data_IF_851014721986
#
_entry.id   IF_851014721986
#
_cell.length_a   1.000
_cell.length_b   1.000
_cell.length_c   1.000
_cell.angle_alpha   90.00
_cell.angle_beta   90.00
_cell.angle_gamma   90.00
#
_symmetry.space_group_name_H-M   'P 1'
#
loop_
_entity.id
_entity.type
_entity.pdbx_description
1 polymer ?
#
# COMPACT_ATOMS: atom_id res chain seq x y z
N UNK A 1 0.07 4.58 -15.99
CA UNK A 1 0.95 3.59 -14.85
C UNK A 1 0.77 2.53 -14.25
N UNK A 2 2.02 1.52 -14.10
CA UNK A 2 1.71 0.30 -13.29
C UNK A 2 2.12 0.70 -11.65
N UNK A 3 1.64 0.10 -11.22
CA UNK A 3 1.87 0.34 -9.74
C UNK A 3 2.32 -1.07 -8.99
N UNK A 4 3.51 -0.38 -8.14
CA UNK A 4 4.28 -1.96 -7.41
C UNK A 4 3.83 -1.52 -5.83
N UNK A 5 2.75 -2.93 -5.21
CA UNK A 5 2.91 -3.18 -4.30
C UNK A 5 3.56 -4.17 -3.39
N UNK A 6 4.51 -3.65 -2.11
CA UNK A 6 5.02 -4.52 -1.79
C UNK A 6 4.25 -5.32 -0.88
N UNK A 7 4.58 -6.41 -1.00
CA UNK A 7 3.51 -7.70 -0.61
C UNK A 7 4.25 -8.63 0.29
N UNK A 8 5.45 -8.49 0.66
CA UNK A 8 6.69 -10.11 0.70
C UNK A 8 7.27 -9.67 1.58
N UNK A 9 6.51 -8.73 2.94
CA UNK A 9 7.32 -8.86 4.82
C UNK A 9 6.47 -9.90 5.44
N UNK A 10 7.88 -10.42 6.32
CA UNK A 10 6.93 -10.89 7.56
C UNK A 10 5.92 -10.65 8.73
N UNK A 11 5.54 -9.14 8.57
CA UNK A 11 4.77 -8.40 8.96
C UNK A 11 4.71 -8.81 10.80
N UNK A 12 5.71 -8.82 11.13
CA UNK A 12 6.44 -9.46 12.35
C UNK A 12 5.30 -8.76 14.10
N UNK A 13 5.19 -7.10 13.73
CA UNK A 13 4.48 -6.45 14.60
C UNK A 13 2.89 -7.20 14.73
N UNK A 14 2.41 -7.79 13.97
CA UNK A 14 0.90 -8.12 13.98
C UNK A 14 1.15 -9.47 14.17
N UNK A 15 1.82 -10.54 14.92
CA UNK A 15 2.10 -11.59 15.09
C UNK A 15 0.29 -12.62 14.80
N UNK A 16 -0.53 -12.14 15.20
CA UNK A 16 -1.91 -12.56 15.97
C UNK A 16 -2.27 -13.15 14.69
N UNK A 17 -2.28 -12.49 13.47
CA UNK A 17 -2.98 -12.26 11.88
C UNK A 17 -1.85 -12.59 11.32
N UNK A 18 -0.20 -12.55 10.77
CA UNK A 18 0.28 -12.54 10.24
C UNK A 18 1.08 -13.76 9.93
N UNK A 19 0.87 -14.90 11.32
CA UNK A 19 0.87 -16.27 11.69
C UNK A 19 0.76 -17.06 10.41
N UNK A 20 -0.38 -16.95 10.05
CA UNK A 20 -1.81 -17.47 9.32
C UNK A 20 -1.71 -16.76 8.04
N UNK A 21 -1.67 -15.61 8.01
CA UNK A 21 -1.97 -15.26 6.60
C UNK A 21 -0.09 -14.06 6.41
N UNK A 22 0.22 -13.77 4.70
CA UNK A 22 0.86 -12.03 4.88
C UNK A 22 -0.27 -11.05 5.14
N UNK A 23 0.41 -9.73 5.55
CA UNK A 23 -0.22 -8.71 5.85
C UNK A 23 -1.17 -8.04 5.05
N UNK A 24 -0.53 -7.78 3.92
CA UNK A 24 -1.75 -7.19 2.59
C UNK A 24 -2.72 -8.30 2.94
N UNK A 25 -2.64 -9.38 3.49
CA UNK A 25 -4.03 -10.54 2.78
C UNK A 25 -4.86 -10.50 4.49
N UNK A 26 -4.12 -9.39 5.32
CA UNK A 26 -5.56 -9.20 6.21
C UNK A 26 -6.48 -8.60 6.19
N UNK A 27 -7.68 -8.90 6.53
CA UNK A 27 -8.83 -8.26 6.04
C UNK A 27 -9.48 -7.38 6.80
N UNK A 28 -10.39 -6.49 5.95
CA UNK A 28 -10.55 -4.71 6.32
C UNK A 28 -12.41 -5.34 6.07
N UNK A 29 -13.19 -5.80 6.82
CA UNK A 29 -14.84 -5.81 6.11
C UNK A 29 -14.99 -7.10 5.04
N UNK A 30 -14.58 -8.29 5.25
CA UNK A 30 -13.90 -9.21 4.35
C UNK A 30 -13.29 -9.40 3.71
N UNK A 31 -12.77 -8.30 2.79
CA UNK A 31 -11.73 -8.20 1.98
C UNK A 31 -10.31 -7.65 2.26
N UNK A 32 -9.36 -8.17 1.78
CA UNK A 32 -7.72 -8.09 2.13
C UNK A 32 -7.16 -6.73 2.01
N UNK A 33 -6.55 -6.13 2.69
CA UNK A 33 -6.21 -4.76 2.70
C UNK A 33 -5.10 -4.79 1.54
N UNK A 34 -4.97 -5.62 0.68
CA UNK A 34 -4.28 -5.56 -0.46
C UNK A 34 -5.22 -5.21 -1.66
N UNK A 35 -6.36 -5.75 -1.34
CA UNK A 35 -7.74 -5.24 -2.15
C UNK A 35 -7.99 -3.76 -2.18
N UNK A 36 -8.10 -3.48 -0.88
CA UNK A 36 -8.56 -1.71 -0.54
C UNK A 36 -7.22 -0.93 -1.22
N UNK A 37 -6.68 -1.28 -1.23
CA UNK A 37 -5.19 -0.40 -1.46
C UNK A 37 -5.71 -0.57 -3.35
N UNK A 38 -5.81 -1.45 -4.38
CA UNK A 38 -5.72 -1.96 -5.00
C UNK A 38 -7.17 -0.81 -6.16
N UNK A 39 -8.18 -0.65 -5.16
CA UNK A 39 -9.43 -0.23 -5.05
C UNK A 39 -9.32 0.96 -5.21
N UNK A 40 -8.44 2.04 -4.62
CA UNK A 40 -8.34 3.05 -4.25
C UNK A 40 -7.09 3.49 -5.90
N UNK A 41 -6.23 2.91 -6.39
CA UNK A 41 -5.36 2.76 -7.63
C UNK A 41 -6.76 2.72 -8.47
N UNK A 42 -7.72 1.58 -8.74
CA UNK A 42 -8.75 1.47 -9.86
C UNK A 42 -9.39 2.50 -9.92
N UNK A 43 -10.33 2.99 -9.29
CA UNK A 43 -10.95 4.02 -8.85
C UNK A 43 -10.28 5.50 -9.98
N UNK A 44 -9.00 5.48 -9.28
CA UNK A 44 -8.51 6.39 -9.87
C UNK A 44 -8.18 6.01 -11.11
N UNK A 45 -8.34 5.42 -12.26
CA UNK A 45 -8.11 4.83 -12.86
C UNK A 45 -6.31 3.82 -13.55
N UNK A 46 -6.01 3.29 -12.36
CA UNK A 46 -4.56 2.72 -12.42
C UNK A 46 -4.82 1.79 -12.20
N UNK A 47 -4.65 1.00 -13.26
CA UNK A 47 -5.24 -0.85 -13.37
C UNK A 47 -4.42 -1.82 -13.64
N UNK A 48 -3.03 -1.45 -13.92
CA UNK A 48 -1.80 -2.04 -13.97
C UNK A 48 -0.95 -2.60 -12.89
N UNK A 49 -1.21 -3.66 -11.76
CA UNK A 49 -0.15 -3.94 -10.78
C UNK A 49 0.73 -5.00 -10.88
N UNK A 50 1.72 -4.78 -10.03
CA UNK A 50 2.98 -6.02 -10.45
C UNK A 50 2.69 -6.05 -8.19
N UNK A 51 2.73 -7.42 -7.87
CA UNK A 51 2.34 -7.20 -6.69
C UNK A 51 3.75 -8.33 -6.02
N UNK A 52 5.02 -7.50 -5.40
CA UNK A 52 5.83 -8.56 -4.81
C UNK A 52 5.82 -8.62 -3.62
N UNK A 53 5.78 -9.97 -4.10
CA UNK A 53 5.65 -11.09 -2.86
C UNK A 53 6.85 -12.16 -2.29
N UNK A 54 6.25 -12.77 -1.49
CA UNK A 54 7.77 -12.78 -0.56
C UNK A 54 7.51 -14.34 0.59
N UNK A 55 6.56 -13.93 1.50
CA UNK A 55 6.55 -14.55 2.81
C UNK A 55 5.27 -14.93 2.36
N UNK A 56 4.94 -16.25 2.87
CA UNK A 56 3.20 -16.83 2.34
C UNK A 56 2.80 -16.43 1.30
N UNK A 57 3.64 -16.17 -0.16
CA UNK A 57 3.20 -15.91 -1.30
C UNK A 57 1.98 -16.52 -2.29
N UNK A 58 1.72 -18.09 -1.55
CA UNK A 58 0.93 -18.86 -2.18
C UNK A 58 -0.81 -17.80 -2.36
N UNK A 59 -0.96 -17.52 -0.50
CA UNK A 59 -2.01 -17.47 -0.58
C UNK A 59 -2.46 -16.06 -1.30
N UNK A 60 -1.53 -15.05 -1.64
CA UNK A 60 -1.74 -14.09 -2.31
C UNK A 60 -1.94 -14.89 -3.75
N UNK A 61 -1.31 -15.78 -4.80
CA UNK A 61 -1.60 -16.44 -5.97
C UNK A 61 -2.72 -16.97 -5.50
N UNK A 62 -3.34 -17.71 -4.96
CA UNK A 62 -4.76 -18.35 -4.75
C UNK A 62 -5.68 -17.38 -4.21
N UNK A 63 -5.58 -16.26 -4.00
CA UNK A 63 -6.73 -15.01 -4.05
C UNK A 63 -6.87 -14.54 -5.53
N UNK A 64 -5.76 -14.55 -6.00
CA UNK A 64 -5.62 -14.16 -7.55
C UNK A 64 -6.58 -14.69 -8.30
N UNK A 65 -6.22 -16.10 -8.31
CA UNK A 65 -6.32 -17.24 -9.24
C UNK A 65 -8.40 -17.95 -8.93
N UNK A 66 -8.16 -17.67 -7.76
CA UNK A 66 -9.76 -17.84 -7.23
C UNK A 66 -10.79 -16.36 -7.23
N UNK A 67 -10.17 -15.20 -7.90
CA UNK A 67 -10.82 -14.03 -7.73
C UNK A 67 -12.27 -14.08 -7.71
N UNK A 68 -12.38 -14.48 -9.01
CA UNK A 68 -14.12 -14.62 -9.46
C UNK A 68 -14.75 -15.83 -8.78
N UNK A 69 -14.21 -16.73 -7.70
CA UNK A 69 -15.29 -17.52 -7.14
C UNK A 69 -15.34 -16.41 -5.66
N UNK A 70 -14.88 -15.23 -5.62
CA UNK A 70 -14.60 -14.64 -4.20
C UNK A 70 -16.37 -14.09 -3.96
N UNK A 71 -17.28 -14.76 -3.92
CA UNK A 71 -18.27 -13.81 -3.25
C UNK A 71 -19.65 -14.06 -3.78
N UNK A 72 -19.59 -14.82 -4.95
CA UNK A 72 -20.52 -15.24 -6.71
C UNK A 72 -21.01 -16.48 -5.63
N UNK A 73 -21.89 -16.99 -6.15
CA UNK A 73 -22.68 -18.24 -6.20
C UNK A 73 -22.10 -18.88 -7.44
N UNK A 74 -21.92 -20.28 -6.91
CA UNK A 74 -20.97 -20.74 -8.15
C UNK A 74 -21.74 -22.00 -8.41
N UNK A 75 -22.17 -22.60 -9.67
CA UNK A 75 -22.17 -23.70 -9.79
C UNK A 75 -21.36 -24.51 -10.57
N UNK A 76 -20.92 -26.07 -9.97
CA UNK A 76 -19.97 -26.84 -10.32
C UNK A 76 -20.64 -28.05 -10.61
N UNK A 77 -20.48 -28.27 -11.83
CA UNK A 77 -20.71 -29.42 -12.22
C UNK A 77 -19.97 -30.74 -12.66
N UNK A 78 -19.93 -31.92 -11.26
CA UNK A 78 -19.04 -32.87 -11.10
C UNK A 78 -18.92 -33.86 -12.50
N UNK A 79 -17.99 -34.45 -12.66
CA UNK A 79 -17.67 -35.33 -13.95
C UNK A 79 -16.53 -35.63 -14.31
N UNK A 80 -16.26 -36.43 -15.43
CA UNK A 80 -14.89 -36.56 -16.17
C UNK A 80 -14.45 -35.02 -16.95
N UNK A 81 -15.36 -34.19 -16.77
CA UNK A 81 -14.40 -32.61 -16.79
C UNK A 81 -15.32 -31.48 -16.27
N UNK A 82 -15.05 -30.97 -15.66
CA UNK A 82 -16.03 -30.13 -14.01
C UNK A 82 -16.19 -29.21 -15.23
N UNK A 83 -17.74 -28.49 -14.87
CA UNK A 83 -17.52 -27.49 -15.86
C UNK A 83 -18.17 -26.42 -14.26
N UNK A 84 -17.79 -24.81 -14.35
CA UNK A 84 -17.91 -24.48 -13.48
C UNK A 84 -18.42 -22.63 -14.24
N UNK A 85 -19.98 -22.79 -13.63
CA UNK A 85 -20.69 -21.53 -13.71
C UNK A 85 -20.57 -20.66 -12.95
N UNK A 86 -20.25 -19.25 -12.88
CA UNK A 86 -20.27 -18.32 -11.91
C UNK A 86 -21.57 -17.24 -12.08
N UNK A 87 -22.59 -16.75 -11.35
CA UNK A 87 -24.05 -16.75 -11.25
C UNK A 87 -23.84 -14.65 -11.58
N UNK A 88 -22.62 -14.44 -10.80
CA UNK A 88 -22.56 -12.82 -10.63
C UNK A 88 -21.25 -12.42 -11.47
N UNK A 89 -21.17 -11.34 -11.98
CA UNK A 89 -20.34 -10.66 -12.99
C UNK A 89 -20.10 -9.18 -12.46
N UNK A 90 -20.45 -8.97 -11.19
CA UNK A 90 -20.59 -7.50 -10.58
C UNK A 90 -19.69 -7.23 -9.50
N UNK A 91 -18.18 -7.97 -9.97
CA UNK A 91 -17.13 -7.44 -9.33
C UNK A 91 -16.73 -6.07 -9.22
N UNK A 92 -15.91 -5.86 -7.86
CA UNK A 92 -15.70 -3.98 -7.70
C UNK A 92 -14.37 -3.97 -8.43
N UNK A 93 -13.77 -5.00 -8.70
CA UNK A 93 -12.45 -5.28 -9.79
C UNK A 93 -12.66 -5.28 -11.29
N UNK A 94 -12.60 -4.28 -11.54
CA UNK A 94 -13.12 -4.88 -13.25
C UNK A 94 -11.74 -4.41 -14.28
N UNK A 95 -11.19 -5.08 -15.23
CA UNK A 95 -10.24 -4.75 -16.17
C UNK A 95 -9.37 -4.41 -15.28
N UNK A 96 -8.66 -4.89 -14.12
CA UNK A 96 -7.46 -5.02 -13.90
C UNK A 96 -6.53 -6.01 -14.20
N UNK A 97 -5.45 -5.39 -14.04
CA UNK A 97 -4.07 -6.31 -14.52
C UNK A 97 -3.41 -6.92 -13.74
N UNK A 98 -2.74 -7.62 -13.30
CA UNK A 98 -2.25 -7.89 -11.72
C UNK A 98 -1.15 -9.17 -12.43
N UNK A 99 0.11 -8.74 -12.26
CA UNK A 99 1.38 -9.32 -12.45
C UNK A 99 1.97 -9.95 -10.76
N UNK A 100 1.89 -11.03 -10.68
CA UNK A 100 2.58 -11.53 -9.58
C UNK A 100 4.06 -12.06 -9.06
N UNK A 101 5.16 -11.33 -9.00
CA UNK A 101 6.30 -11.48 -8.73
C UNK A 101 6.73 -12.07 -7.65
N UNK A 102 7.56 -13.19 -7.68
CA UNK A 102 8.51 -13.84 -6.80
C UNK A 102 9.36 -13.13 -6.34
N UNK A 103 9.19 -12.22 -5.15
CA UNK A 103 10.68 -11.19 -5.35
C UNK A 103 12.01 -11.95 -3.59
N UNK A 104 11.47 -13.10 -3.45
CA UNK A 104 12.43 -13.49 -2.45
C UNK A 104 11.44 -13.60 -1.30
N UNK A 105 11.68 -14.79 0.03
CA UNK A 105 11.63 -14.83 0.80
C UNK A 105 11.93 -13.73 2.08
N UNK A 106 13.42 -13.40 2.21
CA UNK A 106 14.28 -12.65 2.85
C UNK A 106 14.57 -11.43 2.05
N UNK A 107 14.60 -11.34 1.02
CA UNK A 107 14.51 -9.63 0.32
C UNK A 107 14.57 -8.19 0.81
N UNK A 108 14.51 -7.28 1.38
CA UNK A 108 14.20 -6.08 1.93
C UNK A 108 13.42 -5.32 0.47
N UNK A 109 12.96 -4.28 0.98
CA UNK A 109 12.10 -3.28 -0.29
C UNK A 109 12.67 -2.75 -1.01
N UNK A 110 13.97 -2.52 -0.74
CA UNK A 110 14.70 -2.17 -2.43
C UNK A 110 14.88 -3.15 -3.09
N UNK A 111 15.32 -4.10 -2.77
CA UNK A 111 15.84 -5.21 -3.36
C UNK A 111 14.01 -6.08 -4.13
N UNK A 112 12.92 -5.95 -3.42
CA UNK A 112 11.71 -6.31 -4.16
C UNK A 112 11.51 -5.26 -5.54
N UNK A 113 11.64 -4.30 -4.76
CA UNK A 113 11.06 -3.15 -6.46
C UNK A 113 12.71 -3.61 -7.53
N UNK A 114 13.87 -3.40 -7.35
CA UNK A 114 15.15 -4.36 -8.22
C UNK A 114 14.75 -5.08 -8.91
N UNK A 115 14.25 -6.04 -8.43
CA UNK A 115 14.03 -7.10 -8.90
C UNK A 115 12.51 -7.32 -10.50
N UNK A 116 11.60 -6.42 -9.93
CA UNK A 116 10.63 -6.13 -11.27
C UNK A 116 11.27 -5.30 -11.74
N UNK A 117 12.43 -4.72 -12.08
CA UNK A 117 13.18 -3.68 -13.10
C UNK A 117 12.51 -4.37 -14.60
N UNK A 118 12.33 -5.87 -14.53
CA UNK A 118 12.27 -6.07 -15.92
C UNK A 118 10.59 -6.21 -16.53
N UNK A 119 10.09 -5.43 -16.09
CA UNK A 119 8.86 -4.82 -16.27
C UNK A 119 8.84 -3.71 -17.18
N UNK A 120 9.48 -2.76 -16.65
CA UNK A 120 9.39 -1.50 -17.04
C UNK A 120 11.18 -1.14 -17.92
N UNK A 121 10.35 -0.83 -19.09
CA UNK A 121 11.21 -0.08 -20.36
C UNK A 121 12.01 1.42 -19.70
N UNK A 122 12.84 1.52 -20.18
CA UNK A 122 13.85 2.86 -20.02
C UNK A 122 13.15 4.19 -20.01
N UNK A 123 13.25 4.88 -19.23
CA UNK A 123 12.33 6.08 -19.45
C UNK A 123 10.86 6.42 -18.91
N UNK A 124 10.18 4.80 -18.21
CA UNK A 124 8.87 4.65 -17.64
C UNK A 124 9.20 5.68 -16.27
N UNK A 125 7.63 5.90 -16.29
CA UNK A 125 7.97 6.27 -14.54
C UNK A 125 6.80 5.37 -14.21
N UNK A 126 6.46 4.96 -12.81
CA UNK A 126 5.68 4.06 -12.43
C UNK A 126 5.44 4.58 -10.95
N UNK A 127 4.38 4.26 -10.65
CA UNK A 127 3.75 3.79 -8.95
C UNK A 127 4.54 3.09 -7.83
N UNK A 128 4.42 2.99 -6.95
CA UNK A 128 5.04 2.14 -5.94
C UNK A 128 3.92 2.99 -4.70
N UNK A 129 3.49 1.61 -3.59
CA UNK A 129 3.00 1.79 -2.14
C UNK A 129 3.57 0.60 -1.50
N UNK A 130 3.65 0.84 -0.39
CA UNK A 130 3.28 -0.59 0.82
C UNK A 130 1.58 -1.11 0.70
N UNK A 131 2.00 -2.89 1.31
CA UNK A 131 0.60 -3.32 1.42
C UNK A 131 0.17 -3.12 2.15
N UNK A 132 0.20 -2.28 3.27
CA UNK A 132 -0.53 -2.25 4.82
C UNK A 132 -0.81 -0.66 4.78
N UNK A 133 -0.78 0.12 3.82
CA UNK A 133 -1.26 1.64 4.46
C UNK A 133 -2.68 2.31 3.36
N UNK A 134 -3.62 2.38 4.63
CA UNK A 134 -5.02 3.06 3.48
C UNK A 134 -4.61 4.59 4.05
N UNK A 135 -5.13 5.07 2.72
CA UNK A 135 -5.43 7.04 2.22
C UNK A 135 -6.38 7.15 1.37
N UNK A 136 -7.02 8.23 1.64
CA UNK A 136 -7.71 9.21 0.50
C UNK A 136 -6.71 10.13 -0.38
N UNK A 137 -5.37 9.55 -0.43
CA UNK A 137 -4.66 10.60 -1.43
C UNK A 137 -5.11 10.25 -2.94
N UNK A 138 -4.90 11.51 -3.50
CA UNK A 138 -5.18 11.83 -4.93
C UNK A 138 -4.09 11.35 -5.41
N UNK A 139 -4.39 10.37 -6.50
CA UNK A 139 -3.02 10.21 -7.15
C UNK A 139 -2.47 11.03 -8.30
N UNK A 140 -3.50 11.36 -9.10
CA UNK A 140 -3.42 12.51 -10.24
C UNK A 140 -2.70 13.56 -9.58
N UNK A 141 -2.79 14.35 -8.76
CA UNK A 141 -2.64 15.30 -7.97
C UNK A 141 -1.07 14.83 -7.64
N UNK A 142 -0.75 13.59 -6.90
CA UNK A 142 0.94 13.16 -6.86
C UNK A 142 1.31 13.25 -7.76
N UNK A 143 0.82 12.52 -9.16
CA UNK A 143 1.77 12.66 -10.37
C UNK A 143 1.78 13.78 -10.95
N UNK A 144 0.97 14.74 -11.17
CA UNK A 144 0.72 16.23 -11.65
C UNK A 144 2.12 16.68 -10.70
N UNK A 145 2.26 16.46 -9.65
CA UNK A 145 2.90 17.50 -8.51
C UNK A 145 4.85 16.72 -9.15
N UNK A 146 4.77 15.31 -8.84
CA UNK A 146 5.88 14.49 -9.39
C UNK A 146 6.59 15.07 -10.85
N UNK A 147 5.50 15.09 -12.32
CA UNK A 147 6.02 15.95 -13.32
C UNK A 147 6.53 17.70 -13.06
N UNK A 148 5.99 18.41 -11.93
CA UNK A 148 6.17 19.69 -11.75
C UNK A 148 7.67 19.99 -11.41
N UNK A 149 8.78 19.01 -11.32
CA UNK A 149 9.88 18.89 -10.77
C UNK A 149 11.29 18.01 -11.14
N UNK A 150 12.13 18.19 -11.18
CA UNK A 150 13.20 17.52 -12.09
C UNK A 150 13.71 16.27 -11.33
N UNK A 151 13.08 16.07 -9.89
CA UNK A 151 13.71 14.99 -9.10
C UNK A 151 13.25 13.64 -9.62
N UNK A 152 14.05 12.32 -9.30
CA UNK A 152 13.02 11.44 -9.71
C UNK A 152 12.52 10.25 -9.13
N UNK A 153 11.97 11.00 -7.84
CA UNK A 153 11.19 10.28 -6.60
C UNK A 153 10.40 11.04 -6.03
N UNK A 154 9.05 10.95 -5.69
CA UNK A 154 8.05 11.94 -4.75
C UNK A 154 7.40 10.15 -4.00
N UNK A 155 7.73 10.81 -2.91
CA UNK A 155 6.72 9.87 -1.83
C UNK A 155 5.80 11.03 -1.34
N UNK A 156 4.27 10.64 -1.30
CA UNK A 156 3.16 11.08 0.02
C UNK A 156 3.99 10.92 1.63
N UNK A 157 3.69 12.66 1.96
CA UNK A 157 4.17 12.99 3.35
C UNK A 157 2.73 13.35 4.06
N UNK A 158 2.17 13.00 5.43
CA UNK A 158 1.44 12.98 5.88
C UNK A 158 1.56 13.03 7.18
N UNK A 159 0.77 14.14 8.61
CA UNK A 159 1.10 14.50 9.97
C UNK A 159 0.24 13.21 10.22
N UNK A 160 1.33 12.34 11.02
CA UNK A 160 0.59 11.67 12.40
C UNK A 160 -0.29 12.00 13.56
N UNK A 161 -1.23 11.42 13.33
CA UNK A 161 -1.90 11.70 14.59
C UNK A 161 -0.85 10.92 15.74
N UNK A 162 -1.08 11.95 16.90
CA UNK A 162 -0.33 11.61 17.77
C UNK A 162 -0.83 10.27 18.86
N UNK A 163 -0.08 8.95 19.03
CA UNK A 163 -0.54 7.93 19.53
C UNK A 163 -0.56 8.33 21.83
N UNK A 164 0.02 9.31 21.95
CA UNK A 164 0.39 10.15 22.89
C UNK A 164 -0.37 11.30 23.22
N UNK A 165 -0.53 11.45 24.80
CA UNK A 165 -1.04 12.91 24.98
C UNK A 165 -0.07 13.80 24.81
N UNK A 166 -0.34 14.91 24.17
CA UNK A 166 0.90 16.07 23.51
C UNK A 166 0.07 16.77 23.96
N UNK A 167 1.52 17.16 25.39
CA UNK A 167 1.25 18.76 26.42
C UNK A 167 1.93 20.16 26.24
N UNK A 168 1.68 20.63 26.25
CA UNK A 168 2.39 22.22 26.20
C UNK A 168 2.98 22.26 27.90
N UNK A 169 4.27 23.24 27.94
CA UNK A 169 4.51 24.06 28.98
C UNK A 169 4.84 25.00 29.01
N UNK A 170 4.86 25.99 30.12
CA UNK A 170 5.18 27.02 30.24
C UNK A 170 7.39 26.56 30.58
N UNK A 171 8.02 28.15 30.87
CA UNK A 171 9.08 27.65 31.44
C UNK A 171 9.12 27.78 32.97
N UNK A 172 7.97 27.35 33.06
CA UNK A 172 8.47 27.14 34.70
C UNK A 172 7.20 25.35 35.10
N UNK A 173 7.58 24.68 34.15
CA UNK A 173 6.90 23.03 33.60
C UNK A 173 5.31 23.34 34.15
N UNK A 174 4.84 24.54 33.90
CA UNK A 174 3.38 24.09 34.21
C UNK A 174 2.66 23.62 32.78
N UNK A 175 1.48 22.63 33.48
CA UNK A 175 0.92 22.21 31.78
C UNK A 175 -0.03 23.43 31.45
N UNK A 176 0.58 23.43 30.01
CA UNK A 176 -0.48 24.94 29.22
C UNK A 176 -1.92 24.17 28.62
N UNK A 177 -1.28 23.12 28.28
CA UNK A 177 -2.24 22.03 27.57
C UNK A 177 -2.19 20.63 27.50
N UNK A 178 -3.40 19.99 27.53
CA UNK A 178 -2.80 18.79 27.22
C UNK A 178 -4.03 18.20 25.85
N UNK A 179 -3.42 17.95 25.09
CA UNK A 179 -4.30 16.90 23.67
C UNK A 179 -3.98 16.03 23.82
N UNK A 180 -5.09 15.13 23.63
CA UNK A 180 -4.93 13.20 23.81
C UNK A 180 -4.78 13.04 22.25
N UNK A 181 -4.92 14.03 21.26
CA UNK A 181 -4.71 13.54 20.41
C UNK A 181 -4.26 14.87 19.10
N UNK A 182 -3.35 15.25 19.94
CA UNK A 182 -2.62 16.05 19.01
C UNK A 182 -1.47 15.84 17.90
N UNK A 183 -1.72 16.78 17.06
CA UNK A 183 -1.02 16.46 15.62
C UNK A 183 1.05 16.87 15.95
N UNK A 184 1.39 15.77 15.31
CA UNK A 184 2.91 15.98 15.17
C UNK A 184 3.25 16.98 14.26
N UNK A 185 4.14 18.00 15.21
CA UNK A 185 4.68 19.46 13.76
C UNK A 185 5.50 18.28 12.67
N UNK A 186 6.04 17.62 12.33
CA UNK A 186 7.04 16.83 11.50
C UNK A 186 5.64 15.71 10.67
N UNK A 187 5.95 15.67 9.42
CA UNK A 187 5.66 14.74 8.38
C UNK A 187 6.52 13.62 8.50
N UNK A 188 5.26 12.43 7.95
CA UNK A 188 6.14 11.31 7.73
C UNK A 188 5.89 10.73 6.48
N UNK A 189 6.69 9.96 5.77
CA UNK A 189 6.40 8.81 4.63
C UNK A 189 5.50 8.06 4.71
N UNK A 190 4.46 8.20 3.56
CA UNK A 190 3.03 7.08 4.35
C UNK A 190 2.94 6.39 3.15
N UNK A 191 4.09 6.39 2.31
CA UNK A 191 4.13 5.48 1.06
C UNK A 191 3.76 6.01 -0.41
N UNK A 192 2.89 5.48 -0.94
CA UNK A 192 2.31 6.24 -2.03
C UNK A 192 3.11 7.39 -2.93
N UNK A 193 4.06 6.42 -4.21
CA UNK A 193 4.92 7.24 -4.60
C UNK A 193 4.89 7.38 -6.09
N UNK A 194 5.16 8.16 -6.71
CA UNK A 194 5.67 8.28 -8.18
C UNK A 194 7.54 8.05 -8.10
N UNK A 195 7.72 6.75 -9.53
CA UNK A 195 9.38 6.71 -9.20
C UNK A 195 9.38 6.92 -10.84
N UNK A 196 10.58 7.80 -11.23
CA UNK A 196 10.96 7.36 -12.94
C UNK A 196 12.39 6.11 -12.63
N UNK A 197 12.04 5.49 -14.10
CA UNK A 197 13.23 4.14 -14.17
C UNK A 197 14.22 4.72 -13.44
N UNK A 198 15.66 5.81 -13.72
CA UNK A 198 16.32 5.86 -13.01
C UNK A 198 16.11 5.79 -11.54
N UNK A 199 15.44 5.35 -10.50
CA UNK A 199 15.54 5.14 -9.51
C UNK A 199 16.00 3.96 -9.70
N UNK A 200 15.96 2.94 -10.41
CA UNK A 200 17.03 1.16 -10.28
C UNK A 200 18.54 1.85 -9.95
N UNK A 201 18.92 2.68 -10.56
CA UNK A 201 20.49 3.22 -10.59
C UNK A 201 20.73 3.10 -9.04
N UNK A 202 19.69 4.10 -7.93
CA UNK A 202 19.64 3.92 -7.23
C UNK A 202 20.04 2.95 -5.89
N UNK A 203 19.16 1.61 -6.39
CA UNK A 203 18.87 0.26 -5.80
C UNK A 203 19.75 -0.85 -5.79
N UNK A 204 20.66 -1.15 -4.45
CA UNK A 204 21.98 -1.82 -4.80
C UNK A 204 21.47 -3.59 -4.46
N UNK A 205 22.07 -4.59 -4.41
CA UNK A 205 21.30 -5.73 -4.33
C UNK A 205 21.34 -5.68 -2.85
N UNK A 206 19.97 -6.72 -2.15
CA UNK A 206 19.15 -5.88 -1.48
C UNK A 206 19.32 -5.09 0.02
N UNK A 207 19.16 -3.81 -1.31
CA UNK A 207 18.97 -2.80 -0.33
C UNK A 207 17.68 -2.62 0.54
N UNK A 208 17.40 -2.20 1.81
CA UNK A 208 16.73 -1.44 2.19
C UNK A 208 15.91 0.05 1.81
N UNK A 209 14.75 0.07 0.97
CA UNK A 209 14.29 0.93 -0.14
C UNK A 209 14.23 3.11 1.02
N UNK A 210 13.86 2.42 1.65
CA UNK A 210 13.67 3.81 2.89
C UNK A 210 15.32 3.96 3.48
N UNK A 211 16.19 2.83 4.12
CA UNK A 211 17.23 3.78 4.92
C UNK A 211 18.35 3.74 3.96
N UNK A 212 18.97 3.30 2.60
CA UNK A 212 19.77 3.09 1.82
C UNK A 212 19.00 4.40 0.36
N UNK A 213 17.64 3.62 -0.52
CA UNK A 213 17.94 4.16 -1.46
C UNK A 213 17.43 5.29 -1.51
N UNK A 214 16.54 5.61 -0.70
CA UNK A 214 15.68 6.71 -0.09
C UNK A 214 16.77 8.30 0.13
N UNK A 215 17.37 7.47 0.62
CA UNK A 215 18.67 8.29 1.34
C UNK A 215 19.34 8.95 0.51
N UNK A 216 20.15 8.48 -0.57
CA UNK A 216 20.88 8.35 -1.36
C UNK A 216 20.40 9.18 -2.55
N UNK A 217 18.98 9.09 -2.77
CA UNK A 217 18.26 9.94 -3.75
C UNK A 217 18.24 11.29 -3.20
N UNK A 218 17.94 11.35 -1.66
CA UNK A 218 17.97 12.78 -0.87
C UNK A 218 18.79 13.54 -1.00
N UNK A 219 20.04 13.15 -0.36
CA UNK A 219 21.69 13.48 -0.44
C UNK A 219 21.95 13.81 -1.98
N UNK A 220 21.34 13.40 -3.15
CA UNK A 220 21.64 13.94 -4.33
C UNK A 220 20.42 14.94 -4.66
N UNK A 221 19.89 15.27 -3.89
CA UNK A 221 18.70 16.72 -4.14
C UNK A 221 17.47 15.91 -5.18
N UNK A 222 17.34 14.51 -5.44
CA UNK A 222 16.25 14.50 -6.19
C UNK A 222 14.91 13.53 -5.84
N UNK A 223 14.53 13.76 -4.60
CA UNK A 223 13.33 13.11 -3.19
C UNK A 223 12.85 14.73 -3.36
N UNK A 224 11.33 14.50 -3.61
CA UNK A 224 10.59 15.08 -3.09
C UNK A 224 8.98 14.44 -2.63
N UNK A 225 8.59 15.45 -1.46
CA UNK A 225 7.30 15.28 -0.51
C UNK A 225 6.18 16.25 -1.26
N UNK A 226 5.65 15.03 -1.58
CA UNK A 226 4.09 15.61 -1.88
C UNK A 226 3.12 15.58 -0.65
N UNK A 227 2.84 16.58 -0.03
CA UNK A 227 1.95 17.14 1.33
C UNK A 227 0.68 16.76 1.56
N UNK A 228 0.21 15.51 1.31
CA UNK A 228 -1.09 15.03 2.05
C UNK A 228 -1.49 15.35 3.12
N UNK A 229 -2.72 16.37 3.63
CA UNK A 229 -3.36 16.61 4.68
C UNK A 229 -4.14 16.22 4.85
N UNK A 230 -5.10 14.94 4.03
CA UNK A 230 -6.15 14.10 3.98
C UNK A 230 -5.76 12.54 5.21
N UNK A 231 -6.38 11.54 5.01
CA UNK A 231 -6.39 10.60 5.78
C UNK A 231 -5.32 9.61 5.31
N UNK A 232 -4.59 9.30 6.64
CA UNK A 232 -3.59 7.96 6.45
C UNK A 232 -3.54 6.83 7.25
N UNK A 233 -3.59 5.91 7.24
CA UNK A 233 -3.54 5.02 8.32
C UNK A 233 -2.87 3.78 8.23
N UNK A 234 -1.78 3.15 7.99
CA UNK A 234 -1.06 2.20 8.50
C UNK A 234 -1.72 1.12 9.34
N UNK A 235 -1.40 -0.10 9.14
CA UNK A 235 -2.30 -1.39 10.03
C UNK A 235 -0.95 -2.20 9.85
N UNK A 236 0.09 -1.87 10.81
CA UNK A 236 1.01 -2.03 11.61
C UNK A 236 0.76 -3.09 12.96
N UNK A 237 -0.35 -3.13 13.70
CA UNK A 237 -0.72 -3.40 14.66
C UNK A 237 -2.18 -4.06 15.22
N UNK A 238 -2.46 -4.90 15.80
CA UNK A 238 -3.96 -5.48 16.34
C UNK A 238 -5.01 -3.93 16.54
N UNK A 239 -4.54 -3.05 17.47
CA UNK A 239 -4.85 -2.27 17.55
C UNK A 239 -5.51 -1.67 16.31
N UNK A 240 -5.03 -1.38 15.38
CA UNK A 240 -5.01 -0.36 13.95
C UNK A 240 -5.81 -1.15 12.95
N UNK A 241 -5.53 -2.22 13.17
CA UNK A 241 -6.82 -3.81 12.68
C UNK A 241 -8.09 -3.67 12.79
N UNK A 242 -8.42 -3.20 14.39
CA UNK A 242 -9.43 -3.34 14.78
C UNK A 242 -10.06 -1.70 14.83
N UNK A 243 -9.21 -0.66 14.58
CA UNK A 243 -9.73 0.60 14.58
C UNK A 243 -10.48 0.59 13.18
N UNK A 244 -9.52 -0.15 11.81
CA UNK A 244 -10.01 0.20 10.23
C UNK A 244 -11.25 -0.74 10.32
N UNK A 245 -11.35 -2.33 11.27
CA UNK A 245 -12.61 -2.85 10.30
C UNK A 245 -13.79 -1.79 11.23
N UNK A 246 -13.62 -1.12 12.21
CA UNK A 246 -14.48 -0.55 12.87
C UNK A 246 -14.88 0.99 11.93
N UNK A 247 -14.00 1.45 11.61
CA UNK A 247 -14.28 2.43 10.84
C UNK A 247 -15.29 1.73 9.59
N UNK A 248 -14.79 0.53 8.92
CA UNK A 248 -15.47 0.03 7.67
C UNK A 248 -16.99 -0.30 8.04
N UNK A 249 -16.65 -0.96 9.09
CA UNK A 249 -18.58 -1.12 9.55
C UNK A 249 -19.49 -0.21 9.85
N UNK A 250 -18.82 0.91 10.35
CA UNK A 250 -19.77 2.19 10.76
C UNK A 250 -19.99 2.63 8.93
N UNK A 251 -19.64 2.31 8.37
CA UNK A 251 -19.47 2.83 6.74
C UNK A 251 -18.87 4.53 7.01
N UNK A 252 -17.36 4.72 7.65
CA UNK A 252 -16.87 5.76 7.41
C UNK A 252 -15.87 5.74 7.11
N UNK A 253 -15.20 4.33 6.68
CA UNK A 253 -13.52 4.28 6.01
C UNK A 253 -13.23 5.95 5.20
N UNK A 254 -12.57 6.47 5.87
CA UNK A 254 -11.96 7.37 4.44
C UNK A 254 -11.26 7.31 3.25
N UNK A 255 -10.49 5.95 3.54
CA UNK A 255 -10.04 5.68 2.53
C UNK A 255 -10.87 4.89 1.28
N UNK A 256 -11.78 4.85 1.30
CA UNK A 256 -13.21 3.84 0.64
C UNK A 256 -13.23 5.59 -0.14
N UNK A 257 -12.84 5.99 -1.26
CA UNK A 257 -13.02 6.84 -2.12
C UNK A 257 -13.97 6.71 -2.96
N UNK A 258 -14.25 5.35 -3.70
CA UNK A 258 -15.42 4.35 -4.53
C UNK A 258 -16.97 4.20 -4.02
N UNK A 259 -17.44 4.20 -5.05
CA UNK A 259 -18.95 4.06 -4.52
C UNK A 259 -19.25 2.66 -4.92
N UNK A 260 -20.63 2.25 -4.12
CA UNK A 260 -20.81 0.62 -3.91
C UNK A 260 -21.82 0.46 -5.68
#
# INVERSE_FOLDING_TARGET
MKTIILAGGFGSRMREETEYKPKPMVEIGNKPILWHIMMNYNYQKHKDFIVCMGYKKELIIEYFLNFNSLGDDIQVKLGNNNEVNFFDNKKELKDVNVILSDTGLKTNTGERIRRVKKHFSEGEKFMMTYGDGLSDVNIDKLISFHESHEGIATFTATKPESRFGVIQTDDNNLVTSFDEKGQIENRINCGFMILDYEVFDYIEENDNFEQQTLKKIAYDKKLYAFNHDGYFQPMDTYREYKYLNSLWEENKAPWKIWND
#
